data_IF_132456581370
#
_entry.id   IF_132456581370
#
_cell.length_a   1.000
_cell.length_b   1.000
_cell.length_c   1.000
_cell.angle_alpha   90.00
_cell.angle_beta   90.00
_cell.angle_gamma   90.00
#
_symmetry.space_group_name_H-M   'P 1'
#
loop_
_entity.id
_entity.type
_entity.pdbx_description
1 polymer ?
#
# COMPACT_ATOMS: atom_id res chain seq x y z
N UNK A 1 11.09 22.90 -24.28
CA UNK A 1 12.65 23.36 -25.25
C UNK A 1 12.86 24.82 -23.84
N UNK A 2 13.83 24.31 -23.21
CA UNK A 2 14.65 25.09 -22.70
C UNK A 2 14.99 26.33 -23.23
N UNK A 3 14.73 27.50 -23.05
CA UNK A 3 15.57 28.47 -23.77
C UNK A 3 16.78 28.49 -24.02
N UNK A 4 17.57 28.77 -24.95
CA UNK A 4 19.13 29.14 -25.23
C UNK A 4 20.26 29.34 -24.21
N UNK A 5 19.47 30.29 -23.33
CA UNK A 5 19.72 31.14 -21.91
C UNK A 5 19.94 30.05 -21.13
N UNK A 6 18.76 29.41 -20.48
CA UNK A 6 18.79 28.28 -19.70
C UNK A 6 19.61 27.76 -19.85
N UNK A 7 19.62 26.48 -20.88
CA UNK A 7 20.77 25.52 -21.33
C UNK A 7 22.26 26.03 -20.60
N UNK A 8 22.58 27.24 -21.50
CA UNK A 8 23.85 27.74 -21.14
C UNK A 8 24.29 28.03 -19.83
N UNK A 9 23.28 28.91 -18.63
CA UNK A 9 23.04 28.86 -17.51
C UNK A 9 23.48 27.29 -16.65
N UNK A 10 22.79 26.41 -17.00
CA UNK A 10 22.91 25.28 -16.18
C UNK A 10 24.12 24.05 -17.23
N UNK A 11 25.36 24.44 -18.40
CA UNK A 11 26.05 24.21 -18.65
C UNK A 11 27.35 25.66 -18.08
N UNK A 12 27.15 26.57 -17.98
CA UNK A 12 28.27 27.43 -16.73
C UNK A 12 28.24 26.90 -15.48
N UNK A 13 26.98 26.57 -15.02
CA UNK A 13 27.16 26.11 -13.64
C UNK A 13 27.58 24.67 -13.91
N UNK A 14 27.82 23.91 -14.40
CA UNK A 14 28.44 22.31 -14.68
C UNK A 14 29.69 22.67 -15.05
N UNK A 15 29.74 23.59 -15.73
CA UNK A 15 31.40 23.47 -16.38
C UNK A 15 32.08 24.61 -15.22
N UNK A 16 31.16 25.28 -14.19
CA UNK A 16 32.26 26.04 -13.31
C UNK A 16 32.37 25.00 -11.73
N UNK A 17 31.40 24.24 -11.85
CA UNK A 17 31.69 23.00 -10.63
C UNK A 17 32.30 21.98 -11.04
N UNK A 18 32.87 21.75 -12.23
CA UNK A 18 33.77 20.96 -12.91
C UNK A 18 35.18 21.40 -13.01
N UNK A 19 35.29 22.70 -13.76
CA UNK A 19 36.86 23.33 -13.71
C UNK A 19 36.93 23.68 -12.38
N UNK A 20 36.31 24.52 -11.40
CA UNK A 20 36.89 24.41 -10.13
C UNK A 20 37.91 23.46 -9.19
N UNK A 21 37.86 22.03 -9.57
CA UNK A 21 37.57 20.67 -9.02
C UNK A 21 37.52 21.28 -7.46
N UNK A 22 36.42 21.72 -7.23
CA UNK A 22 35.20 21.32 -6.25
C UNK A 22 34.58 20.28 -5.87
N UNK A 23 35.84 19.47 -5.32
CA UNK A 23 35.33 18.17 -4.99
C UNK A 23 33.84 17.94 -3.87
N UNK A 24 33.18 18.96 -4.18
CA UNK A 24 32.07 19.15 -3.68
C UNK A 24 31.55 20.22 -3.91
N UNK A 25 30.52 19.91 -4.93
CA UNK A 25 29.51 21.35 -5.51
C UNK A 25 28.83 22.03 -4.32
N UNK A 26 28.85 22.91 -4.47
CA UNK A 26 28.16 23.93 -2.94
C UNK A 26 26.81 23.38 -3.55
N UNK A 27 26.59 22.88 -2.22
CA UNK A 27 25.68 21.23 -2.23
C UNK A 27 24.13 22.61 -2.20
N UNK A 28 23.87 23.48 -1.56
CA UNK A 28 23.10 24.58 -1.02
C UNK A 28 22.28 25.25 -2.45
N UNK A 29 23.59 25.27 -3.31
CA UNK A 29 23.06 26.34 -5.46
C UNK A 29 22.39 24.81 -5.51
N UNK A 30 22.88 24.09 -5.76
CA UNK A 30 22.20 22.98 -6.70
C UNK A 30 20.88 22.32 -6.07
N UNK A 31 20.72 22.16 -4.56
CA UNK A 31 19.35 22.21 -3.70
C UNK A 31 18.14 22.85 -4.08
N UNK A 32 19.15 24.73 -4.59
CA UNK A 32 17.87 25.87 -4.23
C UNK A 32 17.59 25.42 -5.78
N UNK A 33 18.49 25.24 -7.04
CA UNK A 33 18.36 24.94 -8.52
C UNK A 33 17.54 23.83 -8.45
N UNK A 34 17.61 22.49 -8.23
CA UNK A 34 16.67 21.89 -8.69
C UNK A 34 14.92 21.82 -7.59
N UNK A 35 14.66 22.75 -6.49
CA UNK A 35 13.85 23.18 -6.02
C UNK A 35 12.75 24.18 -6.90
N UNK A 36 13.83 25.22 -7.25
CA UNK A 36 13.41 26.25 -8.48
C UNK A 36 12.62 25.30 -9.93
N UNK A 37 13.67 24.44 -10.36
CA UNK A 37 12.86 23.17 -11.17
C UNK A 37 12.25 22.70 -11.34
N UNK A 38 11.87 21.83 -9.96
CA UNK A 38 10.42 21.14 -9.65
C UNK A 38 9.13 22.08 -9.76
N UNK A 39 9.53 23.51 -9.29
CA UNK A 39 8.35 24.28 -9.26
C UNK A 39 7.81 24.81 -10.40
N UNK A 40 9.02 24.94 -10.95
CA UNK A 40 8.28 25.59 -12.58
C UNK A 40 7.94 24.33 -13.30
N UNK A 41 7.76 23.16 -12.96
CA UNK A 41 7.78 21.76 -13.55
C UNK A 41 8.81 22.10 -14.63
N UNK A 42 9.65 21.91 -14.69
CA UNK A 42 11.37 21.68 -15.83
C UNK A 42 11.76 20.42 -15.05
N UNK A 43 10.73 19.28 -16.14
CA UNK A 43 11.40 17.80 -15.68
C UNK A 43 12.83 17.91 -16.23
N UNK A 44 13.77 18.43 -17.79
CA UNK A 44 14.80 18.34 -18.12
C UNK A 44 15.90 18.53 -17.09
N UNK A 45 15.29 19.91 -16.98
CA UNK A 45 16.67 20.51 -15.75
C UNK A 45 16.79 20.25 -14.28
N UNK A 46 15.53 18.93 -13.60
CA UNK A 46 15.21 18.44 -12.73
C UNK A 46 16.11 16.95 -12.65
N UNK A 47 16.04 16.60 -13.73
CA UNK A 47 16.62 15.18 -14.14
C UNK A 47 18.43 15.62 -14.08
N UNK A 48 18.75 16.49 -14.64
CA UNK A 48 20.09 17.35 -15.18
C UNK A 48 20.79 17.28 -13.50
N UNK A 49 19.95 17.98 -12.83
CA UNK A 49 20.41 18.43 -11.61
C UNK A 49 20.57 17.27 -10.21
N UNK A 50 19.29 16.37 -9.97
CA UNK A 50 19.43 15.05 -9.73
C UNK A 50 20.37 14.42 -9.92
N UNK A 51 21.23 14.58 -10.80
CA UNK A 51 22.83 13.31 -10.89
C UNK A 51 23.55 14.35 -9.40
N UNK A 52 23.60 15.54 -9.32
CA UNK A 52 24.39 16.13 -8.37
C UNK A 52 24.00 16.52 -7.09
N UNK A 53 22.91 15.70 -6.77
CA UNK A 53 22.20 15.37 -5.46
C UNK A 53 22.48 14.12 -4.63
N UNK A 54 22.91 14.47 -3.48
CA UNK A 54 23.04 13.16 -2.77
C UNK A 54 21.67 12.86 -2.65
N UNK A 55 21.23 11.22 -2.26
CA UNK A 55 19.82 10.60 -2.45
C UNK A 55 18.89 10.71 -1.30
N UNK A 56 19.65 11.60 -0.39
CA UNK A 56 18.75 11.58 1.25
C UNK A 56 18.04 13.61 0.31
N UNK A 57 18.61 13.95 -0.36
CA UNK A 57 17.87 15.51 -0.58
C UNK A 57 17.10 15.26 -1.30
N UNK A 58 17.54 14.18 -2.95
CA UNK A 58 16.26 13.68 -3.77
C UNK A 58 15.01 13.07 -3.20
N UNK A 59 15.04 12.54 -1.96
CA UNK A 59 14.06 11.89 -0.73
C UNK A 59 13.31 12.93 -0.32
N UNK A 60 14.16 13.45 0.06
CA UNK A 60 13.00 15.01 0.56
C UNK A 60 12.31 15.63 -0.36
N UNK A 61 12.72 15.94 -1.20
CA UNK A 61 11.82 16.81 -2.31
C UNK A 61 11.27 15.90 -2.70
N UNK A 62 11.28 14.73 -2.83
CA UNK A 62 10.28 13.41 -3.59
C UNK A 62 8.84 13.54 -2.39
N UNK A 63 9.28 13.36 -1.20
CA UNK A 63 7.87 13.26 0.19
C UNK A 63 7.63 14.67 0.00
N UNK A 64 8.03 15.99 -0.66
CA UNK A 64 7.47 17.38 -0.81
C UNK A 64 6.62 17.27 -1.67
N UNK A 65 6.89 17.08 -2.97
CA UNK A 65 6.31 17.58 -4.03
C UNK A 65 5.40 16.10 -4.74
N UNK A 66 5.95 15.01 -4.42
CA UNK A 66 4.63 14.01 -5.01
C UNK A 66 3.34 13.99 -4.63
N UNK A 67 2.64 15.09 -3.55
CA UNK A 67 1.28 15.37 -3.61
C UNK A 67 1.03 16.03 -4.80
N UNK A 68 1.75 17.24 -5.40
CA UNK A 68 1.29 18.37 -5.63
C UNK A 68 1.97 18.39 -6.95
N UNK A 69 2.83 17.54 -7.51
CA UNK A 69 3.08 17.75 -8.87
C UNK A 69 2.81 17.28 -9.72
N UNK A 70 3.25 16.95 -11.32
CA UNK A 70 3.39 16.33 -11.90
C UNK A 70 3.91 14.93 -11.73
N UNK A 71 3.28 14.14 -12.75
CA UNK A 71 4.04 12.06 -12.52
C UNK A 71 5.37 12.33 -13.45
N UNK A 72 5.83 12.95 -14.14
CA UNK A 72 6.96 13.28 -14.90
C UNK A 72 8.03 13.23 -13.67
N UNK A 73 7.95 14.70 -13.25
CA UNK A 73 8.84 14.90 -11.95
C UNK A 73 8.93 14.28 -10.89
N UNK A 74 7.74 13.56 -10.43
CA UNK A 74 7.62 12.29 -8.88
C UNK A 74 8.66 10.94 -10.10
N UNK A 75 9.04 10.77 -11.15
CA UNK A 75 9.21 9.45 -11.76
C UNK A 75 11.10 9.83 -11.85
N UNK A 76 11.14 11.37 -12.34
CA UNK A 76 12.88 11.35 -11.72
C UNK A 76 13.25 11.30 -10.49
N UNK A 77 12.59 12.27 -9.13
CA UNK A 77 13.16 12.27 -7.87
C UNK A 77 12.74 10.76 -7.52
N UNK A 78 11.66 9.43 -7.85
CA UNK A 78 11.88 8.29 -7.62
C UNK A 78 13.13 7.66 -8.26
N UNK A 79 13.30 7.66 -9.03
CA UNK A 79 14.69 6.66 -9.66
C UNK A 79 16.08 7.16 -9.25
N UNK A 80 15.94 8.19 -7.97
CA UNK A 80 17.16 8.56 -7.52
C UNK A 80 17.05 8.64 -6.09
N UNK A 81 15.71 8.15 -5.33
CA UNK A 81 15.41 8.37 -4.30
C UNK A 81 15.60 6.72 -3.50
N UNK A 82 15.81 6.37 -1.62
CA UNK A 82 15.88 5.08 -1.31
C UNK A 82 14.47 4.69 -1.32
N UNK A 83 14.18 3.82 -0.97
CA UNK A 83 13.20 2.89 -0.82
C UNK A 83 12.00 3.68 0.51
N UNK A 84 12.87 4.15 1.55
CA UNK A 84 12.58 4.72 2.46
C UNK A 84 11.89 6.11 1.71
N UNK A 85 12.06 6.52 1.30
CA UNK A 85 11.09 8.07 0.99
C UNK A 85 10.43 7.71 0.00
N UNK A 86 10.29 6.61 -0.87
CA UNK A 86 9.51 5.95 -2.14
C UNK A 86 8.40 5.73 -1.44
N UNK A 87 8.84 4.92 -0.18
CA UNK A 87 7.55 4.28 0.57
C UNK A 87 6.74 5.29 1.52
N UNK A 88 7.23 6.55 1.99
CA UNK A 88 6.51 7.11 2.71
C UNK A 88 5.93 8.28 1.36
N UNK A 89 6.48 8.65 0.66
CA UNK A 89 5.81 9.46 -0.62
C UNK A 89 4.80 8.97 -1.43
N UNK A 90 4.83 7.40 -1.68
CA UNK A 90 3.47 6.53 -1.46
C UNK A 90 2.53 6.39 -1.10
N UNK A 91 2.41 6.29 0.75
CA UNK A 91 2.03 6.42 0.71
C UNK A 91 1.02 7.83 1.90
N UNK A 92 1.69 8.98 1.34
CA UNK A 92 1.09 10.55 0.95
C UNK A 92 0.20 10.47 0.01
N UNK A 93 0.70 10.13 -1.03
CA UNK A 93 0.10 10.59 -2.82
C UNK A 93 -1.27 9.32 -2.54
N UNK A 94 -1.29 8.40 -1.87
CA UNK A 94 -2.58 7.42 -1.55
C UNK A 94 -3.57 8.33 -1.24
N UNK A 95 -3.16 8.84 0.59
CA UNK A 95 -3.97 9.75 1.22
C UNK A 95 -4.62 10.96 0.51
N UNK A 96 -3.34 11.16 -0.49
CA UNK A 96 -4.21 12.64 -0.63
C UNK A 96 -5.29 12.08 -2.11
N UNK A 97 -5.26 10.83 -2.61
CA UNK A 97 -6.15 10.27 -3.57
C UNK A 97 -5.69 10.58 -4.97
N UNK A 98 -3.97 10.38 -4.83
CA UNK A 98 -3.21 10.56 -6.45
C UNK A 98 -2.84 8.83 -6.84
N UNK A 99 -4.08 8.70 -7.42
CA UNK A 99 -3.56 7.01 -7.85
C UNK A 99 -2.51 7.13 -9.27
N UNK A 100 -2.48 8.04 -10.29
CA UNK A 100 -1.90 8.80 -11.33
C UNK A 100 -0.28 8.10 -10.57
N UNK A 101 -0.16 9.47 -9.83
CA UNK A 101 1.60 9.10 -8.85
C UNK A 101 1.77 8.07 -8.07
N UNK A 102 0.61 7.32 -7.35
CA UNK A 102 1.10 6.08 -6.73
C UNK A 102 1.14 5.27 -7.90
N UNK A 103 0.78 4.67 -8.95
CA UNK A 103 1.35 3.57 -10.39
C UNK A 103 2.79 3.80 -10.26
N UNK A 104 3.01 5.19 -10.51
CA UNK A 104 4.21 5.46 -10.86
C UNK A 104 5.65 4.97 -9.77
N UNK A 105 5.26 5.47 -8.69
CA UNK A 105 5.97 5.20 -7.60
C UNK A 105 6.02 3.68 -6.99
N UNK A 106 4.89 2.97 -7.43
CA UNK A 106 4.96 1.17 -7.14
C UNK A 106 6.00 0.82 -8.33
N UNK A 107 6.54 1.70 -9.66
CA UNK A 107 7.54 0.75 -10.27
C UNK A 107 8.68 0.95 -9.90
N UNK A 108 9.12 1.84 -9.08
CA UNK A 108 10.62 2.09 -8.22
C UNK A 108 10.26 1.07 -6.63
N UNK A 109 9.58 0.61 -6.46
CA UNK A 109 9.08 -0.21 -4.91
C UNK A 109 10.03 -1.75 -5.07
N UNK A 110 11.39 -1.69 -4.04
CA UNK A 110 11.36 -3.60 -4.10
C UNK A 110 9.95 -3.84 -3.23
N UNK A 111 9.32 -5.21 -3.98
CA UNK A 111 8.48 -6.05 -3.17
C UNK A 111 8.28 -6.02 -1.60
N UNK A 112 9.75 -6.04 -0.48
CA UNK A 112 9.16 -5.78 0.65
C UNK A 112 8.63 -4.14 1.03
N UNK A 113 9.29 -3.00 0.41
CA UNK A 113 8.15 -2.02 0.47
C UNK A 113 7.11 -1.77 0.30
N UNK A 114 6.93 -2.10 -1.09
CA UNK A 114 5.42 -2.28 -1.58
C UNK A 114 4.67 -3.38 -0.21
N UNK A 115 4.74 -3.95 0.32
CA UNK A 115 4.16 -5.16 1.01
C UNK A 115 3.93 -3.78 2.33
N UNK A 116 5.04 -3.27 2.86
CA UNK A 116 4.85 -2.20 4.22
C UNK A 116 4.06 -1.39 3.75
N UNK A 117 4.17 -0.81 2.64
CA UNK A 117 3.06 0.34 1.88
C UNK A 117 1.43 -0.02 1.98
N UNK A 118 1.42 -0.97 0.96
CA UNK A 118 0.37 -2.31 1.46
C UNK A 118 -0.21 -2.35 2.86
N UNK A 119 0.68 -3.02 3.98
CA UNK A 119 -0.10 -3.02 5.16
C UNK A 119 -0.38 -1.63 5.97
N UNK A 120 -0.03 -0.97 5.18
CA UNK A 120 0.01 0.22 6.32
C UNK A 120 -1.38 1.74 5.53
N UNK A 121 -1.40 1.11 4.26
CA UNK A 121 -2.91 1.51 3.42
C UNK A 121 -3.91 1.00 3.84
N UNK A 122 -3.81 -0.43 3.84
CA UNK A 122 -4.97 -1.41 4.70
C UNK A 122 -5.27 -1.04 6.34
N UNK A 123 -3.96 -0.36 7.02
CA UNK A 123 -4.35 -0.14 8.53
C UNK A 123 -5.33 1.40 8.43
N UNK A 124 -4.60 2.03 6.96
CA UNK A 124 -5.94 3.40 7.14
C UNK A 124 -7.10 3.77 6.65
N UNK A 125 -7.08 2.08 6.01
CA UNK A 125 -8.68 1.78 5.13
C UNK A 125 -8.38 2.06 3.47
N UNK A 126 -7.57 2.35 3.22
CA UNK A 126 -7.07 2.52 1.96
C UNK A 126 -6.78 1.40 0.87
N UNK A 127 -8.30 0.28 0.85
CA UNK A 127 -7.94 -0.66 0.31
C UNK A 127 -7.56 -0.83 -0.92
N UNK A 128 -8.31 -0.09 -2.10
CA UNK A 128 -8.40 0.24 -3.24
C UNK A 128 -6.95 0.66 -3.63
N UNK A 129 -5.62 1.01 -2.48
CA UNK A 129 -4.69 1.04 -3.14
C UNK A 129 -3.69 -0.17 -2.72
N UNK A 130 -4.68 -1.01 -2.47
CA UNK A 130 -3.34 -2.47 -1.53
C UNK A 130 -3.36 -3.19 -3.31
N UNK A 131 -2.06 -3.13 -3.37
CA UNK A 131 -1.64 -4.07 -4.85
C UNK A 131 -0.98 -5.72 -4.36
N UNK A 132 -1.62 -6.36 -4.81
CA UNK A 132 -1.05 -7.85 -4.87
C UNK A 132 0.04 -8.26 -5.65
N UNK A 133 0.34 -7.83 -6.92
CA UNK A 133 0.83 -7.81 -8.19
C UNK A 133 2.71 -8.10 -7.34
N UNK A 134 3.01 -7.50 -6.30
CA UNK A 134 4.48 -7.12 -6.15
C UNK A 134 4.89 -7.73 -4.75
N UNK A 135 3.67 -8.98 -4.35
CA UNK A 135 3.34 -9.04 -3.03
C UNK A 135 3.77 -11.05 -3.25
N UNK A 136 4.81 -11.61 -2.67
CA UNK A 136 4.99 -13.40 -3.48
C UNK A 136 3.79 -13.95 -2.50
N UNK A 137 3.11 -15.05 -2.22
CA UNK A 137 2.03 -15.65 -2.01
C UNK A 137 2.33 -15.98 -0.44
N UNK A 138 3.67 -16.30 0.41
CA UNK A 138 4.07 -16.16 1.57
C UNK A 138 3.36 -14.68 2.55
N UNK A 139 3.68 -13.66 1.74
CA UNK A 139 3.35 -12.59 2.12
C UNK A 139 2.20 -11.95 2.08
N UNK A 140 1.19 -12.57 0.66
CA UNK A 140 0.09 -12.25 1.15
C UNK A 140 -0.80 -13.08 1.61
N UNK A 141 -0.56 -14.07 2.15
CA UNK A 141 -1.00 -15.10 3.15
C UNK A 141 -0.87 -14.72 4.15
N UNK A 142 0.31 -14.09 4.74
CA UNK A 142 0.54 -13.10 6.18
C UNK A 142 -0.78 -11.88 6.12
N UNK A 143 -0.67 -10.85 5.53
CA UNK A 143 -1.18 -10.06 5.21
C UNK A 143 -2.63 -10.37 5.57
N UNK A 144 -3.53 -10.96 4.48
CA UNK A 144 -4.84 -11.69 4.28
C UNK A 144 -5.14 -12.63 5.98
N UNK A 145 -4.22 -13.07 6.24
CA UNK A 145 -4.56 -13.89 7.52
C UNK A 145 -4.43 -12.25 8.71
N UNK A 146 -3.81 -11.78 8.98
CA UNK A 146 -3.87 -10.09 9.85
C UNK A 146 -5.14 -9.26 9.23
N UNK A 147 -5.66 -9.42 7.99
CA UNK A 147 -6.74 -8.69 7.69
C UNK A 147 -8.30 -9.38 8.23
N UNK A 148 -7.82 -10.55 8.00
CA UNK A 148 -9.32 -11.51 8.91
C UNK A 148 -9.29 -11.52 10.42
N UNK A 149 -8.07 -11.93 10.60
CA UNK A 149 -7.78 -11.80 12.44
C UNK A 149 -8.75 -10.30 13.05
N UNK A 150 -8.27 -8.96 12.37
CA UNK A 150 -8.53 -7.91 12.48
C UNK A 150 -10.13 -7.03 12.03
N UNK A 151 -10.85 -8.29 11.55
CA UNK A 151 -12.02 -8.15 11.31
C UNK A 151 -12.46 -6.84 9.35
N UNK A 152 -11.09 -6.63 9.13
CA UNK A 152 -11.29 -5.71 8.41
C UNK A 152 -11.85 -6.74 6.71
N UNK A 153 -13.29 -6.30 6.54
CA UNK A 153 -14.02 -7.50 5.68
C UNK A 153 -13.69 -6.81 4.20
N UNK A 154 -13.55 -5.72 4.10
CA UNK A 154 -13.09 -4.70 2.79
C UNK A 154 -11.93 -5.43 2.06
N UNK A 155 -10.73 -5.26 3.30
CA UNK A 155 -9.88 -5.98 2.86
C UNK A 155 -9.68 -7.41 2.45
N UNK A 156 -9.99 -8.11 3.24
CA UNK A 156 -10.27 -9.64 3.63
C UNK A 156 -11.32 -9.73 1.88
N UNK A 157 -12.20 -9.21 1.62
CA UNK A 157 -12.85 -9.23 -0.21
C UNK A 157 -11.74 -9.24 -0.97
N UNK A 158 -11.13 -7.50 -0.90
CA UNK A 158 -10.06 -7.25 -1.76
C UNK A 158 -8.71 -8.03 -2.06
N UNK A 159 -8.32 -8.68 -1.16
CA UNK A 159 -7.33 -9.67 -1.03
C UNK A 159 -8.06 -11.02 -1.43
N UNK A 160 -9.27 -11.55 -1.47
CA UNK A 160 -9.40 -12.57 -1.70
C UNK A 160 -10.09 -12.92 -3.42
N UNK A 161 -10.46 -11.80 -3.66
CA UNK A 161 -10.53 -11.11 -5.28
C UNK A 161 -9.16 -11.68 -6.09
N UNK A 162 -7.82 -11.35 -5.56
CA UNK A 162 -7.13 -11.36 -5.78
C UNK A 162 -5.94 -12.68 -5.32
N UNK A 163 -6.39 -13.25 -4.52
CA UNK A 163 -5.96 -14.79 -4.00
C UNK A 163 -6.77 -15.93 -4.59
N UNK A 164 -6.22 -16.28 -5.97
CA UNK A 164 -7.14 -17.73 -7.01
C UNK A 164 -6.66 -18.77 -6.35
N UNK A 165 -6.25 -18.87 -4.71
CA UNK A 165 -6.67 -19.93 -4.33
C UNK A 165 -7.42 -20.35 -3.14
N UNK A 166 -8.06 -21.90 -3.66
CA UNK A 166 -9.35 -22.44 -2.99
C UNK A 166 -8.97 -22.61 -1.73
N UNK A 167 -7.63 -22.64 -1.32
CA UNK A 167 -7.22 -23.44 -0.13
C UNK A 167 -7.46 -22.58 1.10
N UNK A 168 -6.92 -21.54 0.93
CA UNK A 168 -6.97 -20.28 1.95
C UNK A 168 -8.40 -20.03 2.74
N UNK A 169 -9.65 -20.11 2.20
CA UNK A 169 -10.42 -19.91 2.23
C UNK A 169 -11.43 -20.54 3.92
N UNK A 170 -10.81 -21.79 4.17
CA UNK A 170 -10.80 -22.53 5.24
C UNK A 170 -9.98 -21.97 6.87
N UNK A 171 -9.36 -22.20 6.62
CA UNK A 171 -8.20 -21.31 7.50
C UNK A 171 -8.63 -19.79 7.85
N UNK A 172 -8.69 -19.19 6.84
CA UNK A 172 -9.45 -18.07 6.86
C UNK A 172 -10.85 -18.40 8.34
N UNK A 173 -11.65 -18.68 7.38
CA UNK A 173 -13.34 -18.73 7.92
C UNK A 173 -12.75 -19.24 9.77
N UNK A 174 -11.85 -20.30 10.05
CA UNK A 174 -11.60 -21.12 11.43
C UNK A 174 -10.97 -19.85 12.39
N UNK A 175 -10.18 -18.50 11.75
CA UNK A 175 -9.65 -17.89 12.31
C UNK A 175 -10.32 -16.48 12.39
N UNK A 176 -11.51 -16.27 11.75
CA UNK A 176 -12.11 -15.34 11.83
C UNK A 176 -12.92 -15.59 12.94
N UNK A 177 -13.55 -16.59 13.24
CA UNK A 177 -14.80 -17.31 13.92
C UNK A 177 -13.76 -17.30 15.11
N UNK A 178 -12.80 -17.89 15.68
CA UNK A 178 -11.61 -17.70 16.68
C UNK A 178 -11.40 -16.42 17.53
N UNK A 179 -11.05 -15.54 15.99
CA UNK A 179 -11.41 -14.30 16.69
C UNK A 179 -12.40 -13.15 16.82
N UNK A 180 -14.03 -13.68 16.73
CA UNK A 180 -15.12 -13.09 16.79
C UNK A 180 -15.32 -12.30 15.45
N UNK A 181 -14.93 -12.16 15.08
CA UNK A 181 -14.85 -11.23 13.94
C UNK A 181 -16.28 -11.73 12.68
N UNK A 182 -17.60 -11.34 13.17
CA UNK A 182 -18.46 -11.48 12.63
C UNK A 182 -18.70 -10.95 11.26
N UNK A 183 -18.55 -10.22 11.29
CA UNK A 183 -18.71 -9.78 9.48
C UNK A 183 -17.81 -10.42 8.23
N UNK A 184 -16.18 -10.90 8.88
CA UNK A 184 -15.46 -11.62 7.98
C UNK A 184 -16.29 -13.19 8.13
N UNK A 185 -16.64 -13.60 9.13
CA UNK A 185 -17.06 -15.04 8.87
C UNK A 185 -18.26 -15.03 8.21
N UNK A 186 -19.26 -13.84 8.32
CA UNK A 186 -20.24 -13.61 7.38
C UNK A 186 -20.33 -13.82 5.89
N UNK A 187 -19.27 -12.79 5.49
CA UNK A 187 -19.06 -12.83 4.16
C UNK A 187 -18.17 -14.19 3.69
N UNK A 188 -16.72 -14.83 4.35
CA UNK A 188 -15.88 -15.85 4.22
C UNK A 188 -16.59 -17.19 3.93
N UNK A 189 -17.97 -16.72 4.82
CA UNK A 189 -19.06 -18.40 4.92
C UNK A 189 -19.57 -18.30 3.13
N UNK A 190 -20.05 -17.30 2.93
CA UNK A 190 -20.77 -17.42 1.36
C UNK A 190 -19.72 -18.17 0.32
N UNK A 191 -18.23 -18.04 0.38
CA UNK A 191 -17.38 -18.68 -0.17
C UNK A 191 -17.56 -20.32 0.30
N UNK A 192 -17.73 -20.37 1.34
CA UNK A 192 -17.73 -21.80 1.91
C UNK A 192 -18.33 -22.98 1.95
N UNK A 193 -18.93 -23.98 1.23
CA UNK A 193 -19.81 -25.27 1.35
C UNK A 193 -20.05 -25.35 2.61
N UNK A 194 -21.74 -25.87 2.54
CA UNK A 194 -22.11 -25.86 3.86
C UNK A 194 -21.22 -27.00 4.95
N UNK A 195 -21.02 -28.31 3.88
CA UNK A 195 -20.64 -29.28 4.61
C UNK A 195 -18.86 -29.32 5.26
N UNK A 196 -18.25 -28.28 4.17
CA UNK A 196 -16.95 -27.63 4.89
C UNK A 196 -17.08 -26.57 6.35
N UNK A 197 -18.18 -25.92 6.46
CA UNK A 197 -18.85 -25.34 7.86
C UNK A 197 -18.59 -25.80 8.93
N UNK A 198 -19.73 -27.13 8.27
CA UNK A 198 -20.24 -28.34 9.79
C UNK A 198 -18.59 -29.08 10.17
N UNK A 199 -17.74 -29.18 9.05
CA UNK A 199 -16.48 -29.64 9.81
C UNK A 199 -15.62 -29.19 10.53
N UNK A 200 -15.32 -27.35 10.20
CA UNK A 200 -14.80 -26.71 10.57
C UNK A 200 -15.60 -26.50 12.31
N UNK A 201 -17.18 -26.20 12.18
CA UNK A 201 -17.90 -26.62 13.32
C UNK A 201 -17.55 -27.43 14.58
N UNK A 202 -17.23 -28.86 14.10
CA UNK A 202 -16.84 -29.94 14.69
C UNK A 202 -15.41 -29.90 15.34
N UNK A 203 -14.69 -29.29 14.19
CA UNK A 203 -13.02 -29.59 14.96
C UNK A 203 -12.70 -28.20 15.72
N UNK A 204 -14.05 -27.11 16.12
CA UNK A 204 -14.05 -25.94 16.81
C UNK A 204 -14.37 -26.63 18.28
N UNK A 205 -15.56 -27.48 18.12
CA UNK A 205 -16.10 -28.13 19.03
C UNK A 205 -15.06 -29.09 19.85
N UNK A 206 -14.61 -29.98 19.36
CA UNK A 206 -13.91 -31.16 19.82
C UNK A 206 -12.29 -30.11 20.12
N UNK A 207 -11.92 -29.17 19.85
CA UNK A 207 -10.81 -28.04 20.76
C UNK A 207 -11.64 -27.29 21.45
N UNK A 208 -12.45 -27.84 22.03
CA UNK A 208 -12.92 -26.57 23.22
C UNK A 208 -13.62 -25.14 22.80
N UNK A 209 -13.16 -24.63 21.41
CA UNK A 209 -13.59 -23.36 20.98
C UNK A 209 -15.48 -23.18 21.12
N UNK A 210 -16.15 -23.27 22.14
CA UNK A 210 -17.66 -23.59 22.08
C UNK A 210 -17.90 -21.98 21.24
N UNK A 211 -17.55 -20.97 21.40
CA UNK A 211 -18.45 -19.33 21.37
C UNK A 211 -17.38 -19.11 19.59
N UNK A 212 -16.48 -19.92 19.08
CA UNK A 212 -16.43 -19.70 17.92
C UNK A 212 -17.41 -20.43 16.96
N UNK A 213 -17.43 -22.12 17.64
CA UNK A 213 -18.17 -22.85 17.42
C UNK A 213 -19.73 -22.50 17.16
N UNK A 214 -19.99 -21.79 17.78
CA UNK A 214 -21.54 -21.05 17.66
C UNK A 214 -21.74 -19.70 17.20
N UNK A 215 -20.44 -19.37 16.60
CA UNK A 215 -21.03 -17.72 15.57
C UNK A 215 -20.88 -18.56 14.90
N UNK A 216 -20.41 -19.68 14.20
CA UNK A 216 -20.49 -20.70 13.07
C UNK A 216 -21.71 -21.09 12.80
N UNK A 217 -22.12 -21.65 14.01
CA UNK A 217 -23.66 -22.28 14.04
C UNK A 217 -24.90 -21.10 14.15
N UNK A 218 -24.56 -20.03 14.62
CA UNK A 218 -25.52 -18.97 14.48
C UNK A 218 -26.81 -18.80 13.29
N UNK A 219 -26.04 -18.93 11.99
CA UNK A 219 -26.80 -18.63 10.71
C UNK A 219 -27.67 -19.88 10.04
N UNK A 220 -27.01 -21.16 10.11
CA UNK A 220 -27.89 -21.99 9.14
C UNK A 220 -29.62 -21.87 10.03
N UNK A 221 -29.81 -21.09 10.69
CA UNK A 221 -31.67 -21.01 11.50
C UNK A 221 -32.22 -19.93 10.84
N UNK A 222 -31.50 -19.01 9.93
CA UNK A 222 -32.37 -17.89 9.40
C UNK A 222 -32.93 -17.18 10.88
N UNK A 223 -32.08 -17.00 12.03
CA UNK A 223 -32.73 -16.26 12.86
C UNK A 223 -31.73 -14.35 12.63
N UNK A 224 -32.87 -13.36 12.29
CA UNK A 224 -32.49 -12.01 12.43
C UNK A 224 -32.03 -11.45 13.79
N UNK A 225 -31.10 -11.03 14.38
CA UNK A 225 -30.95 -10.42 15.39
C UNK A 225 -31.42 -9.29 15.56
N UNK A 226 -32.46 -8.91 16.21
CA UNK A 226 -33.25 -7.67 16.76
C UNK A 226 -32.40 -7.01 17.79
N UNK A 227 -31.69 -6.80 18.33
CA UNK A 227 -31.45 -5.50 19.32
C UNK A 227 -31.62 -6.29 20.57
N UNK A 228 -30.62 -6.72 21.63
CA UNK A 228 -30.09 -6.83 22.79
C UNK A 228 -31.09 -7.88 23.18
N UNK A 229 -30.42 -9.64 22.60
CA UNK A 229 -30.68 -10.67 23.59
C UNK A 229 -32.23 -11.65 23.73
N UNK A 230 -32.82 -11.59 22.31
CA UNK A 230 -34.00 -12.22 21.88
C UNK A 230 -33.41 -12.60 20.50
N UNK A 231 -33.32 -13.94 20.14
CA UNK A 231 -33.63 -14.46 18.56
C UNK A 231 -34.82 -15.14 18.63
N UNK A 232 -35.50 -14.24 17.06
CA UNK A 232 -36.33 -15.00 16.37
C UNK A 232 -36.20 -15.86 15.50
N UNK A 233 -37.32 -17.02 14.64
CA UNK A 233 -36.82 -17.81 13.65
C UNK A 233 -37.82 -17.23 12.77
N UNK A 234 -37.35 -17.03 11.63
CA UNK A 234 -38.09 -16.66 10.40
C UNK A 234 -38.81 -18.03 9.67
N UNK A 235 -39.70 -18.24 9.68
CA UNK A 235 -40.44 -19.48 9.47
C UNK A 235 -40.92 -18.97 7.99
#
# INVERSE_FOLDING_TARGET
MLSAFEKRSCEMILDEVTSRNLHVPDFAGVKQALNRALKGNDFVMARLLTEYCDRFVVGTLLNKYATTTQVEIVRVLAERSYQFDIAAAAFDVCMAGREDVFSVLMEFMQETTALEVSVKLAKAGKVEFVTCELINQQKLDQLFAEAVASGRTELVKHLLDEMMSHGIQFYALEKAAKAGQENVVDFLRQWCGSARVTTIIADLRAAGEEEAAALLDAKELGWIVVGVGKLFKCG
#
